data_IF_805443262749
#
_entry.id   IF_805443262749
#
_cell.length_a   1.000
_cell.length_b   1.000
_cell.length_c   1.000
_cell.angle_alpha   90.00
_cell.angle_beta   90.00
_cell.angle_gamma   90.00
#
_symmetry.space_group_name_H-M   'P 1'
#
loop_
_entity.id
_entity.type
_entity.pdbx_description
1 polymer ?
#
# COMPACT_ATOMS: atom_id res chain seq x y z
N UNK A 1 -27.51 11.26 20.26
CA UNK A 1 -26.72 10.50 19.35
C UNK A 1 -25.85 11.62 18.28
N UNK A 2 -24.79 11.20 18.37
CA UNK A 2 -23.53 11.50 17.61
C UNK A 2 -22.04 11.11 17.99
N UNK A 3 -21.51 9.75 17.93
CA UNK A 3 -19.91 9.29 18.32
C UNK A 3 -19.47 10.42 17.06
N UNK A 4 -18.62 11.02 18.23
CA UNK A 4 -17.03 11.66 17.60
C UNK A 4 -16.36 10.85 16.94
N UNK A 5 -15.57 10.68 16.30
CA UNK A 5 -14.16 10.81 16.43
C UNK A 5 -12.94 11.30 14.81
N UNK A 6 -11.91 12.00 15.53
CA UNK A 6 -10.89 12.85 14.56
C UNK A 6 -10.88 12.21 13.52
N UNK A 7 -10.10 12.74 12.34
CA UNK A 7 -8.98 13.36 12.43
C UNK A 7 -8.69 14.14 11.23
N UNK A 8 -8.15 15.46 11.34
CA UNK A 8 -8.25 16.61 10.05
C UNK A 8 -6.61 17.21 9.88
N UNK A 9 -5.78 15.52 9.91
CA UNK A 9 -4.25 15.82 9.53
C UNK A 9 -4.00 17.07 8.19
N UNK A 10 -3.64 17.80 8.81
CA UNK A 10 -2.69 19.16 8.25
C UNK A 10 -1.56 18.59 8.21
N UNK A 11 -0.55 18.38 7.22
CA UNK A 11 0.89 18.44 6.93
C UNK A 11 1.27 19.32 6.03
N UNK A 12 1.53 20.16 6.61
CA UNK A 12 3.06 21.42 6.07
C UNK A 12 4.27 21.01 6.91
N UNK A 13 5.47 21.16 6.32
CA UNK A 13 6.88 20.86 6.25
C UNK A 13 7.47 20.94 7.77
N UNK A 14 9.17 20.82 8.10
CA UNK A 14 9.82 20.35 6.86
C UNK A 14 10.65 19.41 7.44
N UNK A 15 11.67 18.98 6.63
CA UNK A 15 12.29 17.67 6.74
C UNK A 15 12.66 17.33 8.00
N UNK A 16 11.74 16.07 8.96
CA UNK A 16 12.56 15.43 9.70
C UNK A 16 11.96 13.56 8.69
N UNK A 17 12.65 13.12 8.42
CA UNK A 17 11.96 11.46 7.56
C UNK A 17 10.97 11.42 8.95
N UNK A 18 9.40 11.32 8.46
CA UNK A 18 8.49 10.81 9.34
C UNK A 18 8.33 9.64 9.69
N UNK A 19 8.63 9.45 10.83
CA UNK A 19 8.66 7.82 11.12
C UNK A 19 6.72 7.57 10.80
N UNK A 20 6.43 7.13 9.61
CA UNK A 20 5.30 6.89 9.19
C UNK A 20 4.75 5.57 9.86
N UNK A 21 3.94 5.35 9.95
CA UNK A 21 3.02 4.28 10.61
C UNK A 21 2.89 3.35 9.67
N UNK A 22 2.98 1.87 10.12
CA UNK A 22 2.12 0.91 8.99
C UNK A 22 1.07 0.87 8.42
N UNK A 23 -0.34 1.97 9.05
CA UNK A 23 -1.01 1.65 8.07
C UNK A 23 -0.96 3.71 6.86
N UNK A 24 0.05 4.42 7.57
CA UNK A 24 0.50 5.67 6.62
C UNK A 24 1.16 5.02 5.34
N UNK A 25 2.17 3.97 5.53
CA UNK A 25 3.15 3.93 4.45
C UNK A 25 2.28 2.72 3.73
N UNK A 26 1.16 2.28 4.19
CA UNK A 26 -0.02 1.16 3.08
C UNK A 26 -0.50 2.75 2.36
N UNK A 27 -1.22 3.61 2.73
CA UNK A 27 -2.29 5.07 2.57
C UNK A 27 -0.73 5.32 1.42
N UNK A 28 0.18 5.38 1.64
CA UNK A 28 1.11 6.42 0.69
C UNK A 28 1.21 5.12 -0.29
N UNK A 29 1.66 3.68 0.02
CA UNK A 29 1.70 2.85 -1.32
C UNK A 29 0.21 2.54 -2.10
N UNK A 30 -0.62 2.43 -1.33
CA UNK A 30 -2.04 2.81 -2.06
C UNK A 30 -2.29 3.83 -3.02
N UNK A 31 -1.50 5.12 -2.65
CA UNK A 31 -1.57 6.38 -3.67
C UNK A 31 -0.64 6.19 -4.77
N UNK A 32 0.06 4.79 -4.95
CA UNK A 32 1.24 4.46 -5.97
C UNK A 32 0.44 3.74 -6.92
N UNK A 33 0.35 3.65 -8.23
CA UNK A 33 0.43 2.89 -9.03
C UNK A 33 1.69 1.10 -8.74
N UNK A 34 2.03 1.22 -7.56
CA UNK A 34 3.15 0.29 -7.69
C UNK A 34 2.12 -1.37 -7.31
N UNK A 35 1.26 -1.19 -6.65
CA UNK A 35 0.53 -2.30 -6.32
C UNK A 35 -0.52 -2.61 -7.70
N UNK A 36 -0.69 -1.55 -8.22
CA UNK A 36 -1.70 -1.64 -9.52
C UNK A 36 -0.83 -1.93 -10.89
N UNK A 37 0.70 -1.68 -10.87
CA UNK A 37 1.73 -1.89 -11.98
C UNK A 37 2.03 -3.16 -11.49
N UNK A 38 2.02 -3.77 -10.25
CA UNK A 38 2.01 -5.69 -10.03
C UNK A 38 0.61 -6.39 -10.25
N UNK A 39 -0.08 -5.85 -10.10
CA UNK A 39 -1.29 -6.93 -10.31
C UNK A 39 -1.45 -6.71 -11.53
N UNK A 40 -1.11 -5.93 -12.85
CA UNK A 40 -1.04 -6.00 -14.09
C UNK A 40 0.32 -6.43 -14.46
N UNK A 41 1.22 -6.52 -14.80
CA UNK A 41 2.28 -7.10 -14.95
C UNK A 41 2.60 -8.70 -14.68
N UNK A 42 1.79 -8.69 -13.44
CA UNK A 42 1.26 -10.68 -12.99
C UNK A 42 0.32 -10.74 -13.79
N UNK A 43 -0.53 -10.39 -14.80
CA UNK A 43 -1.86 -10.52 -15.30
C UNK A 43 -2.94 -11.37 -13.95
N UNK A 44 -2.70 -10.27 -13.13
CA UNK A 44 -3.69 -10.45 -12.03
C UNK A 44 -3.43 -12.13 -11.17
N UNK A 45 -2.38 -12.53 -11.46
CA UNK A 45 -1.45 -13.58 -10.90
C UNK A 45 -0.05 -14.06 -10.42
N UNK A 46 -0.11 -14.07 -9.48
CA UNK A 46 1.17 -14.07 -8.54
C UNK A 46 1.33 -15.33 -7.77
N UNK A 47 2.89 -15.88 -7.94
CA UNK A 47 3.35 -16.63 -7.08
C UNK A 47 3.89 -16.18 -5.85
N UNK A 48 3.81 -17.04 -4.71
CA UNK A 48 4.64 -16.28 -3.36
C UNK A 48 5.39 -15.88 -3.45
N UNK A 49 7.05 -16.32 -4.58
CA UNK A 49 8.14 -16.01 -4.94
C UNK A 49 7.99 -14.02 -5.24
N UNK A 50 6.89 -13.64 -5.75
CA UNK A 50 6.67 -12.54 -7.02
C UNK A 50 6.03 -11.86 -5.55
N UNK A 51 5.26 -12.19 -4.66
CA UNK A 51 4.92 -11.74 -3.31
C UNK A 51 5.96 -11.03 -2.53
N UNK A 52 6.97 -11.91 -2.88
CA UNK A 52 8.39 -11.85 -1.62
C UNK A 52 9.11 -10.11 -2.43
N UNK A 53 9.37 -10.66 -3.69
CA UNK A 53 9.77 -9.26 -4.72
C UNK A 53 9.14 -8.29 -4.33
N UNK A 54 7.63 -8.29 -4.44
CA UNK A 54 7.41 -6.60 -4.03
C UNK A 54 7.07 -6.54 -2.75
N UNK A 55 7.34 -7.36 -1.75
CA UNK A 55 7.58 -6.86 -0.14
C UNK A 55 8.46 -6.36 -0.03
N UNK A 56 9.95 -7.08 -0.69
CA UNK A 56 11.13 -6.77 -0.62
C UNK A 56 11.69 -4.97 -1.30
N UNK A 57 11.00 -4.93 -2.76
CA UNK A 57 10.51 -3.61 -3.21
C UNK A 57 10.29 -2.43 -2.50
N UNK A 58 8.85 -2.93 -1.61
CA UNK A 58 8.61 -2.20 -1.17
C UNK A 58 9.16 -1.51 0.49
N UNK A 59 9.87 -2.69 0.78
CA UNK A 59 10.71 -2.10 2.18
C UNK A 59 11.46 -1.35 1.64
N UNK A 60 12.52 -1.61 0.16
CA UNK A 60 13.13 -0.95 -0.23
C UNK A 60 13.24 0.46 -0.81
N UNK A 61 11.93 0.57 -0.92
CA UNK A 61 11.18 1.85 -1.43
C UNK A 61 10.83 2.93 0.13
N UNK A 62 11.41 2.51 0.81
CA UNK A 62 10.89 3.19 2.47
C UNK A 62 10.14 2.80 2.90
N UNK A 63 8.96 2.31 1.99
CA UNK A 63 7.64 2.26 3.51
C UNK A 63 7.76 1.41 4.32
N UNK A 64 8.82 1.10 4.61
CA UNK A 64 9.11 -0.20 5.78
C UNK A 64 8.64 1.09 7.43
N UNK A 65 7.72 0.71 8.30
CA UNK A 65 6.89 -0.36 8.39
C UNK A 65 5.87 -0.72 7.20
N UNK A 66 5.45 -1.76 7.61
CA UNK A 66 4.33 -1.86 6.37
C UNK A 66 3.51 -3.33 7.07
N UNK A 67 2.38 -3.56 6.77
CA UNK A 67 1.46 -4.36 6.58
C UNK A 67 1.26 -5.03 5.61
N UNK A 68 2.02 -6.41 5.58
CA UNK A 68 1.99 -7.13 4.30
C UNK A 68 0.31 -8.09 4.11
N UNK A 69 -0.18 -8.39 5.51
CA UNK A 69 -1.59 -9.15 5.63
C UNK A 69 -2.68 -8.03 4.80
N UNK A 70 -2.82 -6.66 5.24
CA UNK A 70 -3.06 -5.95 4.59
C UNK A 70 -2.88 -4.88 2.96
N UNK A 71 -1.70 -5.19 2.89
CA UNK A 71 -1.12 -5.26 1.32
C UNK A 71 -1.92 -6.03 0.54
N UNK A 72 -1.50 -7.65 1.32
CA UNK A 72 -2.13 -8.81 -0.09
C UNK A 72 -3.67 -8.34 -0.17
N UNK A 73 -4.79 -7.98 1.08
CA UNK A 73 -5.91 -7.52 0.68
C UNK A 73 -6.00 -6.67 -0.11
N UNK A 74 -5.27 -5.24 0.02
CA UNK A 74 -5.47 -4.35 -1.71
C UNK A 74 -5.00 -5.15 -2.66
N UNK A 75 -4.33 -6.14 -3.12
CA UNK A 75 -3.65 -6.81 -4.04
C UNK A 75 -5.27 -7.35 -4.81
N UNK A 76 -5.66 -8.38 -3.66
CA UNK A 76 -6.92 -9.02 -4.20
C UNK A 76 -8.10 -8.00 -4.68
N UNK A 77 -8.21 -6.82 -3.79
CA UNK A 77 -9.18 -5.61 -4.08
C UNK A 77 -9.06 -4.91 -5.73
N UNK A 78 -7.75 -4.92 -6.04
CA UNK A 78 -7.55 -4.22 -7.16
C UNK A 78 -7.36 -5.20 -8.17
N UNK A 79 -6.92 -6.31 -8.14
CA UNK A 79 -7.23 -7.41 -8.95
C UNK A 79 -8.68 -7.90 -9.03
N UNK A 80 -9.34 -7.70 -8.36
CA UNK A 80 -11.47 -7.43 -8.04
C UNK A 80 -11.56 -6.74 -9.36
N UNK A 81 -10.92 -5.57 -9.19
CA UNK A 81 -11.34 -3.90 -9.70
C UNK A 81 -10.51 -3.97 -11.35
N UNK A 82 -10.10 -4.98 -11.92
CA UNK A 82 -9.18 -5.15 -13.07
C UNK A 82 -9.86 -6.13 -14.02
N UNK A 83 -11.42 -6.14 -13.74
CA UNK A 83 -12.17 -7.18 -14.41
C UNK A 83 -12.36 -6.77 -16.15
N UNK A 84 -11.15 -6.34 -16.84
CA UNK A 84 -11.15 -5.66 -17.91
C UNK A 84 -10.12 -5.60 -18.92
N UNK A 85 -9.03 -7.16 -18.72
CA UNK A 85 -7.86 -7.07 -19.75
C UNK A 85 -8.67 -8.71 -20.62
#
# INVERSE_FOLDING_TARGET
MRKGSKSKVRMGGPSQVPAYTSEENLQRLSRTSILENFVRDNDCSWDHQKWLELCNNVEKFGYSPIDFDQMGLMLEDIKARYPNI
#
